data_IF_200637750325
#
_entry.id   IF_200637750325
#
_cell.length_a   1.000
_cell.length_b   1.000
_cell.length_c   1.000
_cell.angle_alpha   90.00
_cell.angle_beta   90.00
_cell.angle_gamma   90.00
#
_symmetry.space_group_name_H-M   'P 1'
#
loop_
_entity.id
_entity.type
_entity.pdbx_description
1 polymer ?
#
# COMPACT_ATOMS: atom_id res chain seq x y z
N UNK A 1 -2.52 -43.32 -15.18
CA UNK A 1 -2.79 -42.99 -13.63
C UNK A 1 -1.78 -42.05 -13.15
N UNK A 2 -1.87 -41.20 -12.25
CA UNK A 2 -1.52 -39.85 -11.32
C UNK A 2 -1.47 -38.93 -12.43
N UNK A 3 -2.41 -38.00 -12.16
CA UNK A 3 -2.52 -36.43 -11.98
C UNK A 3 -1.81 -35.89 -10.80
N UNK A 4 -1.18 -35.15 -10.97
CA UNK A 4 -0.53 -33.57 -10.28
C UNK A 4 -1.21 -32.44 -10.62
N UNK A 5 -2.34 -32.38 -10.19
CA UNK A 5 -3.26 -30.71 -10.14
C UNK A 5 -2.15 -30.16 -9.55
N UNK A 6 -1.91 -28.88 -9.89
CA UNK A 6 -1.10 -27.68 -9.63
C UNK A 6 -2.30 -26.68 -9.68
N UNK A 7 -3.40 -26.57 -8.46
CA UNK A 7 -4.38 -25.60 -8.29
C UNK A 7 -3.57 -24.35 -7.57
N UNK A 8 -3.27 -23.19 -8.41
CA UNK A 8 -3.92 -22.26 -7.34
C UNK A 8 -3.19 -21.91 -6.09
N UNK A 9 -2.13 -20.34 -6.41
CA UNK A 9 -3.03 -19.11 -5.12
C UNK A 9 -1.62 -18.51 -4.46
N UNK A 10 -1.40 -17.49 -4.79
CA UNK A 10 -0.92 -16.25 -3.91
C UNK A 10 0.59 -16.38 -3.73
N UNK A 11 1.25 -15.25 -3.82
CA UNK A 11 0.77 -13.83 -3.31
C UNK A 11 1.99 -12.72 -3.94
N UNK A 12 1.55 -11.74 -3.77
CA UNK A 12 2.00 -10.27 -4.51
C UNK A 12 3.32 -10.32 -3.84
N UNK A 13 4.53 -10.14 -4.87
CA UNK A 13 5.77 -9.35 -4.05
C UNK A 13 5.60 -7.91 -4.10
N UNK A 14 4.93 -7.28 -2.88
CA UNK A 14 5.11 -5.84 -2.74
C UNK A 14 5.93 -5.98 -1.77
N UNK A 15 6.92 -6.25 -1.42
CA UNK A 15 7.30 -5.71 -0.06
C UNK A 15 9.10 -6.15 -0.52
N UNK A 16 9.91 -5.30 -0.82
CA UNK A 16 10.97 -4.67 -0.23
C UNK A 16 11.56 -3.12 -1.14
N UNK A 17 11.11 -1.99 -0.26
CA UNK A 17 12.33 -1.36 -0.14
C UNK A 17 11.34 -0.84 1.82
N UNK A 18 11.68 -0.74 2.94
CA UNK A 18 11.57 0.03 4.07
C UNK A 18 12.15 -0.58 5.11
N UNK A 19 13.65 -1.04 5.53
CA UNK A 19 13.99 -1.24 6.33
C UNK A 19 15.91 -0.70 6.37
N UNK A 20 15.60 0.77 6.81
CA UNK A 20 16.93 1.15 7.40
C UNK A 20 16.72 1.80 8.84
N UNK A 21 17.23 1.52 9.67
CA UNK A 21 17.55 2.02 11.20
C UNK A 21 18.02 3.75 10.88
N UNK A 22 17.61 4.29 12.10
CA UNK A 22 18.19 5.21 13.30
C UNK A 22 17.31 6.45 13.98
N UNK A 23 17.71 6.37 14.91
CA UNK A 23 17.31 6.83 16.81
C UNK A 23 16.00 7.59 17.05
N UNK A 24 15.62 7.09 17.90
CA UNK A 24 14.68 8.18 18.85
C UNK A 24 13.86 8.97 18.63
N UNK A 25 14.05 10.45 17.39
CA UNK A 25 13.74 10.95 16.96
C UNK A 25 12.35 10.68 15.97
N UNK A 26 12.74 9.38 15.12
CA UNK A 26 11.86 9.04 14.30
C UNK A 26 10.63 8.37 14.86
N UNK A 27 10.31 8.32 16.45
CA UNK A 27 9.24 7.99 16.66
C UNK A 27 8.00 8.85 16.90
N UNK A 28 8.29 9.87 17.33
CA UNK A 28 7.57 10.81 17.18
C UNK A 28 7.26 11.52 15.62
N UNK A 29 8.19 11.47 14.65
CA UNK A 29 7.75 11.30 13.67
C UNK A 29 6.72 10.28 12.77
N UNK A 30 6.96 9.05 13.15
CA UNK A 30 5.97 8.36 13.07
C UNK A 30 4.77 7.96 13.53
N UNK A 31 4.55 8.48 14.70
CA UNK A 31 3.26 8.77 15.20
C UNK A 31 2.70 9.74 14.36
N UNK A 32 3.28 11.19 14.55
CA UNK A 32 2.57 12.14 13.97
C UNK A 32 2.37 11.69 12.05
N UNK A 33 2.73 11.17 12.00
CA UNK A 33 2.34 10.66 10.20
C UNK A 33 1.56 9.99 10.46
N UNK A 34 1.08 8.73 11.35
CA UNK A 34 -0.33 7.71 11.54
C UNK A 34 -1.15 9.07 11.78
N UNK A 35 -0.84 9.80 12.80
CA UNK A 35 -2.28 10.96 13.14
C UNK A 35 -2.77 11.50 11.48
N UNK A 36 -1.74 11.93 10.99
CA UNK A 36 -2.59 12.87 9.28
C UNK A 36 -2.40 11.67 8.35
N UNK A 37 -2.65 10.44 8.87
CA UNK A 37 -3.25 9.57 7.86
C UNK A 37 -4.84 9.44 8.09
N UNK A 38 -5.15 9.30 7.06
CA UNK A 38 -7.01 8.06 7.05
C UNK A 38 -6.77 6.87 7.12
N UNK A 39 -7.65 6.44 8.08
CA UNK A 39 -7.68 5.08 7.93
C UNK A 39 -8.86 4.95 7.12
N UNK A 40 -9.04 3.80 6.17
CA UNK A 40 -9.74 3.39 5.72
C UNK A 40 -10.62 2.36 6.05
N UNK A 41 -10.79 2.44 7.17
CA UNK A 41 -11.34 1.58 7.94
C UNK A 41 -12.45 1.53 8.86
N UNK A 42 -13.31 2.70 8.95
CA UNK A 42 -14.33 3.21 9.86
C UNK A 42 -16.50 3.32 8.79
N UNK A 43 -16.25 2.28 8.56
CA UNK A 43 -17.70 2.41 8.07
C UNK A 43 -18.64 0.66 8.46
N UNK A 44 -18.17 0.51 9.80
CA UNK A 44 -18.97 -0.58 9.99
C UNK A 44 -18.99 -0.84 11.32
N UNK A 45 -20.17 0.64 11.80
CA UNK A 45 -20.43 0.67 13.48
C UNK A 45 -22.03 -0.62 13.64
N UNK A 46 -21.59 -1.65 14.57
CA UNK A 46 -22.67 -2.75 14.98
C UNK A 46 -23.73 -2.30 14.90
N UNK A 47 -25.14 -2.09 14.94
CA UNK A 47 -26.53 -1.99 16.22
C UNK A 47 -26.65 -3.72 15.84
N UNK A 48 -27.00 -4.30 17.21
CA UNK A 48 -27.17 -5.73 17.52
C UNK A 48 -28.82 -5.44 17.95
N UNK A 49 -29.59 -6.32 18.12
CA UNK A 49 -31.04 -6.38 17.53
C UNK A 49 -32.04 -6.15 18.59
N UNK A 50 -32.94 -6.00 18.89
CA UNK A 50 -34.52 -6.35 19.42
C UNK A 50 -35.43 -6.23 18.96
N UNK A 51 -36.54 -7.06 19.15
CA UNK A 51 -37.53 -7.63 18.14
C UNK A 51 -39.03 -7.20 18.33
N UNK A 52 -39.78 -6.78 17.78
CA UNK A 52 -41.06 -6.80 17.61
C UNK A 52 -41.65 -6.43 16.06
N UNK A 53 -42.08 -7.42 15.26
CA UNK A 53 -43.57 -7.93 14.79
C UNK A 53 -44.16 -7.09 14.43
N UNK A 54 -45.20 -6.43 13.21
CA UNK A 54 -45.46 -7.25 12.14
C UNK A 54 -45.82 -5.94 10.88
N UNK A 55 -46.44 -6.67 9.56
CA UNK A 55 -45.92 -6.29 8.31
C UNK A 55 -47.28 -5.40 7.56
N UNK A 56 -46.43 -4.56 6.12
CA UNK A 56 -47.19 -4.02 5.03
C UNK A 56 -46.75 -2.86 4.69
N UNK A 57 -46.14 -3.26 3.69
CA UNK A 57 -46.17 -2.38 2.45
C UNK A 57 -45.03 -1.79 1.51
N UNK A 58 -43.99 -2.03 0.60
CA UNK A 58 -43.73 -2.09 -0.47
C UNK A 58 -42.95 -0.41 -0.99
N UNK A 59 -41.50 -0.93 -0.96
CA UNK A 59 -40.84 0.28 -1.92
C UNK A 59 -40.24 1.04 -2.13
N UNK A 60 -38.68 1.18 -2.03
CA UNK A 60 -37.81 1.63 -2.69
C UNK A 60 -36.59 1.15 -2.76
N UNK A 61 -36.38 0.03 -3.79
CA UNK A 61 -35.01 -0.23 -3.80
C UNK A 61 -34.05 0.46 -4.46
N UNK A 62 -32.81 1.28 -3.35
CA UNK A 62 -31.76 2.05 -4.18
C UNK A 62 -31.23 1.48 -4.95
N UNK A 63 -30.97 1.07 -5.88
CA UNK A 63 -30.13 0.36 -6.85
C UNK A 63 -29.17 1.04 -6.99
N UNK A 64 -27.82 1.02 -6.62
CA UNK A 64 -27.07 1.31 -7.02
C UNK A 64 -26.35 1.33 -8.94
N UNK A 65 -26.73 2.63 -9.27
CA UNK A 65 -26.74 2.43 -10.45
C UNK A 65 -25.23 1.98 -11.51
N UNK A 66 -24.27 1.20 -11.24
CA UNK A 66 -23.12 1.24 -12.06
C UNK A 66 -23.82 0.37 -13.51
N UNK A 67 -24.40 0.78 -14.04
CA UNK A 67 -24.41 -0.29 -15.57
C UNK A 67 -22.81 -0.32 -15.60
N UNK A 68 -21.82 -0.82 -15.45
CA UNK A 68 -20.57 -1.84 -16.51
C UNK A 68 -21.48 -2.83 -17.15
N UNK A 69 -21.83 -2.17 -17.95
CA UNK A 69 -22.22 -3.06 -19.20
C UNK A 69 -21.05 -4.17 -19.54
N UNK A 70 -21.42 -5.41 -18.58
CA UNK A 70 -20.99 -6.60 -18.52
C UNK A 70 -20.48 -7.91 -19.53
N UNK A 71 -21.78 -7.18 -21.16
CA UNK A 71 -21.63 -7.91 -22.27
C UNK A 71 -20.55 -7.65 -23.22
N UNK A 72 -19.66 -6.74 -23.30
CA UNK A 72 -18.64 -6.31 -24.42
C UNK A 72 -17.19 -7.12 -24.00
N UNK A 73 -16.95 -7.42 -22.40
CA UNK A 73 -15.42 -8.02 -22.26
C UNK A 73 -15.43 -9.32 -23.08
N UNK A 74 -16.13 -9.90 -23.62
CA UNK A 74 -15.87 -11.16 -23.94
C UNK A 74 -16.03 -11.47 -25.58
N UNK A 75 -15.90 -10.33 -26.39
CA UNK A 75 -15.69 -10.19 -27.64
C UNK A 75 -14.59 -9.91 -28.39
N UNK A 76 -14.21 -10.74 -29.20
CA UNK A 76 -13.08 -10.72 -29.94
C UNK A 76 -12.21 -9.36 -30.71
N UNK A 77 -13.58 -8.34 -30.80
CA UNK A 77 -13.06 -7.13 -30.45
C UNK A 77 -12.54 -6.16 -29.69
N UNK A 78 -13.28 -6.59 -28.83
CA UNK A 78 -12.52 -5.71 -27.69
C UNK A 78 -10.60 -6.37 -27.00
N UNK A 79 -10.80 -7.64 -26.81
CA UNK A 79 -9.22 -8.42 -26.80
C UNK A 79 -8.01 -7.66 -27.89
N UNK A 80 -8.71 -7.56 -28.95
CA UNK A 80 -7.58 -7.42 -30.06
C UNK A 80 -7.53 -5.85 -29.32
N UNK A 81 -8.51 -4.56 -29.59
CA UNK A 81 -8.35 -3.63 -28.75
C UNK A 81 -7.29 -3.19 -27.15
N UNK A 82 -7.80 -4.14 -26.52
CA UNK A 82 -7.19 -4.18 -25.31
C UNK A 82 -5.68 -4.67 -25.82
N UNK A 83 -4.95 -5.76 -26.04
CA UNK A 83 -3.64 -5.70 -26.41
C UNK A 83 -3.09 -4.75 -27.49
N UNK A 84 -3.56 -4.57 -28.20
CA UNK A 84 -3.11 -3.18 -29.49
C UNK A 84 -2.79 -2.14 -28.69
N UNK A 85 -3.96 -1.47 -27.76
CA UNK A 85 -3.57 0.02 -27.19
C UNK A 85 -3.28 -0.31 -25.34
N UNK A 86 -3.20 -0.83 -25.06
CA UNK A 86 -3.19 -1.20 -23.22
C UNK A 86 -1.65 -1.40 -22.88
N UNK A 87 -1.00 -0.95 -21.65
CA UNK A 87 -0.05 -1.03 -21.34
C UNK A 87 0.29 -1.42 -20.02
N UNK A 88 1.63 -1.45 -19.51
CA UNK A 88 1.60 -2.05 -18.17
C UNK A 88 0.82 -3.00 -17.56
N UNK A 89 0.47 -3.20 -16.19
CA UNK A 89 -0.46 -4.56 -15.88
C UNK A 89 -1.59 -4.22 -16.82
N UNK A 90 -2.51 -3.12 -17.58
CA UNK A 90 -3.07 -4.29 -18.26
C UNK A 90 -3.02 -4.46 -19.59
N UNK A 91 -2.09 -4.25 -20.00
CA UNK A 91 -1.21 -5.00 -20.98
C UNK A 91 -1.39 -6.61 -20.63
N UNK A 92 -0.62 -6.64 -19.56
CA UNK A 92 -0.35 -8.13 -18.71
C UNK A 92 -1.50 -9.34 -18.69
N UNK A 93 -3.18 -7.72 -18.41
CA UNK A 93 -3.84 -9.19 -18.38
C UNK A 93 -4.62 -9.69 -19.24
N UNK A 94 -4.30 -8.38 -20.00
CA UNK A 94 -5.15 -9.03 -21.91
C UNK A 94 -4.56 -9.95 -22.25
N UNK A 95 -2.96 -10.22 -22.20
CA UNK A 95 -1.96 -11.36 -22.68
C UNK A 95 -2.35 -12.12 -21.73
N UNK A 96 -2.41 -12.37 -20.56
CA UNK A 96 -2.84 -13.59 -19.91
C UNK A 96 -4.36 -14.20 -20.35
N UNK A 97 -5.32 -13.07 -20.28
CA UNK A 97 -6.01 -13.82 -20.97
C UNK A 97 -6.82 -14.07 -22.20
N UNK A 98 -5.88 -13.47 -23.11
CA UNK A 98 -5.92 -14.26 -24.42
C UNK A 98 -5.23 -15.66 -23.91
N UNK A 99 -4.36 -16.59 -23.83
CA UNK A 99 -3.20 -17.50 -23.59
C UNK A 99 -4.63 -18.39 -22.67
N UNK A 100 -5.26 -17.65 -21.64
CA UNK A 100 -6.30 -18.23 -20.98
C UNK A 100 -7.14 -19.07 -21.52
N UNK A 101 -7.66 -17.90 -22.94
CA UNK A 101 -8.63 -18.35 -23.25
C UNK A 101 -8.90 -19.36 -24.22
N UNK A 102 -7.41 -19.52 -25.22
CA UNK A 102 -6.90 -19.88 -26.11
C UNK A 102 -6.56 -21.43 -25.75
N UNK A 103 -6.53 -21.50 -24.54
CA UNK A 103 -5.75 -22.87 -23.99
C UNK A 103 -7.35 -24.02 -23.48
N UNK A 104 -8.00 -22.84 -23.13
CA UNK A 104 -9.45 -24.00 -22.23
C UNK A 104 -9.87 -24.18 -24.21
N UNK A 105 -9.72 -23.59 -25.42
CA UNK A 105 -10.49 -23.56 -26.49
C UNK A 105 -9.64 -24.70 -27.26
N UNK A 106 -8.55 -25.00 -27.02
CA UNK A 106 -7.52 -26.16 -27.92
C UNK A 106 -7.23 -25.27 -28.99
N UNK A 107 -7.37 -24.23 -29.06
CA UNK A 107 -7.12 -23.50 -30.29
C UNK A 107 -6.01 -22.05 -30.27
N UNK A 108 -4.87 -22.16 -29.67
CA UNK A 108 -4.20 -20.90 -29.47
C UNK A 108 -3.50 -20.96 -30.87
N UNK A 109 -3.15 -21.78 -31.83
CA UNK A 109 -2.02 -21.27 -32.66
C UNK A 109 -3.30 -20.49 -33.91
N UNK A 110 -4.66 -21.04 -33.81
CA UNK A 110 -5.25 -20.45 -35.01
C UNK A 110 -5.90 -18.84 -34.29
N UNK A 111 -6.07 -18.80 -33.28
CA UNK A 111 -6.56 -17.23 -32.60
C UNK A 111 -4.90 -16.84 -32.42
N UNK A 112 -3.67 -17.05 -32.58
CA UNK A 112 -2.55 -16.27 -32.35
C UNK A 112 -2.54 -16.07 -34.10
N UNK A 113 -2.46 -16.89 -35.04
CA UNK A 113 -2.77 -16.15 -36.41
C UNK A 113 -3.73 -15.19 -37.00
N UNK A 114 -5.17 -15.94 -36.16
CA UNK A 114 -5.85 -15.01 -36.15
C UNK A 114 -5.97 -13.48 -36.06
N UNK A 115 -4.82 -13.11 -35.14
CA UNK A 115 -4.81 -11.59 -34.50
C UNK A 115 -3.51 -11.01 -34.96
N UNK A 116 -2.79 -11.73 -35.98
CA UNK A 116 -1.23 -11.24 -36.88
C UNK A 116 -1.64 -9.95 -37.42
N UNK A 117 -2.85 -9.85 -37.90
CA UNK A 117 -3.40 -8.83 -39.14
C UNK A 117 -4.03 -7.75 -38.75
N UNK A 118 -4.06 -7.91 -37.10
CA UNK A 118 -4.82 -7.17 -36.69
C UNK A 118 -4.22 -6.00 -35.25
N UNK A 119 -3.00 -6.35 -35.15
CA UNK A 119 -1.89 -5.92 -34.49
C UNK A 119 -1.09 -5.67 -35.10
N UNK A 120 0.27 -4.52 -34.31
CA UNK A 120 1.44 -4.52 -34.69
C UNK A 120 2.24 -5.22 -34.95
N UNK A 121 3.41 -5.67 -35.31
CA UNK A 121 4.10 -6.45 -35.23
C UNK A 121 5.09 -6.81 -34.27
N UNK A 122 5.22 -5.52 -33.79
CA UNK A 122 5.57 -5.58 -32.28
C UNK A 122 4.44 -6.07 -31.14
N UNK A 123 3.35 -5.49 -31.32
CA UNK A 123 2.27 -6.42 -30.40
C UNK A 123 1.97 -7.92 -30.70
N UNK A 124 2.21 -8.19 -31.83
CA UNK A 124 1.89 -9.42 -32.08
C UNK A 124 2.63 -10.30 -31.17
N UNK A 125 4.39 -10.43 -31.89
CA UNK A 125 5.63 -10.83 -31.40
C UNK A 125 5.86 -10.83 -29.48
N UNK A 126 5.12 -9.62 -29.13
CA UNK A 126 5.27 -9.34 -27.65
C UNK A 126 4.64 -11.02 -27.27
N UNK A 127 3.10 -10.73 -27.62
CA UNK A 127 1.89 -11.60 -27.18
C UNK A 127 2.02 -13.39 -27.73
N UNK A 128 2.89 -13.49 -28.83
CA UNK A 128 3.54 -14.71 -29.00
C UNK A 128 4.50 -15.02 -28.22
N UNK A 129 5.52 -14.35 -28.00
CA UNK A 129 6.77 -15.34 -26.95
C UNK A 129 6.62 -14.71 -25.46
N UNK A 130 5.42 -14.20 -25.12
CA UNK A 130 5.38 -13.34 -23.93
C UNK A 130 5.99 -14.46 -22.87
N UNK A 131 5.53 -16.18 -22.73
CA UNK A 131 5.87 -16.76 -21.73
C UNK A 131 7.17 -17.17 -21.65
N UNK A 132 7.99 -17.45 -22.90
CA UNK A 132 9.44 -17.56 -23.08
C UNK A 132 9.84 -16.19 -23.00
N UNK A 133 9.86 -15.38 -23.20
CA UNK A 133 10.47 -14.01 -22.52
C UNK A 133 10.15 -13.75 -20.82
N UNK A 134 9.00 -14.36 -20.61
CA UNK A 134 8.82 -13.95 -19.32
C UNK A 134 9.39 -14.70 -18.12
N UNK A 135 9.68 -15.96 -18.40
CA UNK A 135 10.25 -17.52 -18.18
C UNK A 135 11.97 -16.23 -17.94
N UNK A 136 12.70 -16.21 -19.16
CA UNK A 136 13.89 -15.76 -19.15
C UNK A 136 13.93 -14.26 -17.96
N UNK A 137 13.25 -13.70 -18.01
CA UNK A 137 12.76 -12.31 -17.87
C UNK A 137 13.06 -12.58 -15.90
N UNK A 138 12.31 -13.38 -15.35
CA UNK A 138 12.21 -13.76 -13.70
C UNK A 138 12.92 -14.47 -13.74
N UNK A 139 14.44 -15.65 -14.10
CA UNK A 139 15.54 -15.93 -14.33
C UNK A 139 17.09 -14.65 -14.24
N UNK A 140 16.68 -13.32 -14.93
CA UNK A 140 17.05 -12.33 -14.99
C UNK A 140 17.29 -11.73 -13.88
N UNK A 141 15.64 -11.58 -13.11
CA UNK A 141 15.40 -11.03 -12.18
C UNK A 141 16.16 -11.63 -10.81
N UNK A 142 15.69 -12.86 -10.51
CA UNK A 142 16.68 -13.85 -9.24
C UNK A 142 17.99 -13.51 -9.51
N UNK A 143 18.73 -13.12 -10.60
CA UNK A 143 19.87 -13.36 -10.57
C UNK A 143 20.76 -11.99 -10.41
N UNK A 144 19.37 -11.09 -9.99
CA UNK A 144 19.72 -9.59 -10.21
C UNK A 144 20.40 -8.95 -8.45
N UNK A 145 21.35 -9.01 -8.38
CA UNK A 145 22.22 -8.67 -7.14
C UNK A 145 22.84 -7.05 -6.49
N UNK A 146 21.75 -6.45 -5.95
CA UNK A 146 21.83 -4.88 -5.72
C UNK A 146 22.91 -4.97 -5.09
N UNK A 147 24.49 -3.90 -5.46
CA UNK A 147 25.41 -3.26 -4.12
C UNK A 147 24.54 -2.82 -3.04
N UNK A 148 24.90 -2.77 -1.34
CA UNK A 148 23.75 -2.25 -0.74
C UNK A 148 24.22 -0.86 -0.26
N UNK A 149 25.70 -0.54 -1.32
CA UNK A 149 26.04 1.04 -1.58
C UNK A 149 25.41 1.71 -2.55
N UNK A 150 24.99 0.83 -3.48
CA UNK A 150 24.14 1.84 -4.78
C UNK A 150 23.36 2.07 -4.14
N UNK A 151 23.08 3.63 -5.05
CA UNK A 151 21.83 4.22 -4.75
C UNK A 151 20.42 3.70 -5.48
N UNK A 152 19.47 4.55 -4.88
CA UNK A 152 18.05 3.90 -5.62
C UNK A 152 18.06 4.22 -6.81
N UNK A 153 18.80 5.10 -7.23
CA UNK A 153 18.47 5.42 -8.81
C UNK A 153 19.80 4.61 -9.63
N UNK A 154 20.61 4.48 -9.16
CA UNK A 154 21.33 3.57 -10.06
C UNK A 154 20.88 2.00 -10.27
N UNK A 155 19.85 2.05 -9.08
CA UNK A 155 19.11 0.57 -8.91
C UNK A 155 18.12 0.21 -9.97
N UNK A 156 17.12 1.06 -10.21
CA UNK A 156 16.24 1.30 -10.86
C UNK A 156 16.70 1.85 -12.46
N UNK A 157 17.84 2.25 -12.42
CA UNK A 157 18.77 1.91 -14.28
C UNK A 157 18.94 1.26 -14.35
N UNK A 158 19.65 -0.02 -13.78
CA UNK A 158 19.84 -1.36 -13.81
C UNK A 158 18.82 -2.06 -14.18
N UNK A 159 17.67 -1.65 -13.46
CA UNK A 159 16.50 -2.89 -13.51
C UNK A 159 15.84 -2.31 -14.84
N UNK A 160 16.02 -1.21 -15.47
CA UNK A 160 15.27 -1.00 -16.85
C UNK A 160 16.17 -1.26 -17.95
N UNK A 161 17.45 -1.75 -17.48
CA UNK A 161 18.29 -1.63 -18.87
C UNK A 161 18.19 -3.12 -18.62
N UNK A 162 18.19 -3.84 -17.64
CA UNK A 162 17.91 -5.37 -17.60
C UNK A 162 16.74 -5.84 -18.40
N UNK A 163 15.41 -4.95 -17.91
CA UNK A 163 14.04 -5.06 -18.65
C UNK A 163 14.38 -4.99 -20.01
N UNK A 164 15.19 -3.68 -20.43
CA UNK A 164 15.56 -3.73 -21.82
C UNK A 164 16.28 -5.02 -22.66
N UNK A 165 17.10 -5.09 -22.10
CA UNK A 165 18.10 -6.55 -22.40
C UNK A 165 16.99 -7.48 -22.89
N UNK A 166 15.72 -7.95 -22.10
CA UNK A 166 15.36 -9.26 -21.91
C UNK A 166 14.02 -9.19 -23.05
N UNK A 167 13.08 -7.77 -23.01
CA UNK A 167 12.16 -7.45 -23.61
C UNK A 167 12.26 -6.18 -25.09
N UNK A 168 13.38 -5.94 -25.07
CA UNK A 168 13.63 -5.23 -26.08
C UNK A 168 12.57 -4.02 -25.81
N UNK A 169 12.13 -3.27 -26.85
CA UNK A 169 11.29 -2.21 -27.59
C UNK A 169 9.60 -2.43 -26.30
N UNK A 170 9.51 -3.72 -26.31
CA UNK A 170 8.43 -3.64 -25.39
C UNK A 170 8.43 -3.83 -23.84
N UNK A 171 10.02 -3.45 -23.50
CA UNK A 171 9.77 -3.34 -22.00
C UNK A 171 9.04 -2.12 -21.22
N UNK A 172 9.53 -0.96 -22.00
CA UNK A 172 8.70 -0.14 -21.72
C UNK A 172 7.04 0.24 -21.60
N UNK A 173 6.32 -0.60 -22.61
CA UNK A 173 5.03 -0.55 -22.63
C UNK A 173 4.77 -2.11 -21.91
N UNK A 174 5.32 -2.86 -21.26
CA UNK A 174 5.11 -3.69 -20.25
C UNK A 174 5.07 -3.67 -19.29
N UNK A 175 6.14 -2.63 -18.76
CA UNK A 175 6.47 -1.99 -17.42
C UNK A 175 5.86 -0.99 -17.24
N UNK A 176 5.11 -0.42 -17.82
CA UNK A 176 4.75 1.25 -18.10
C UNK A 176 4.28 1.62 -16.57
N UNK A 177 3.60 0.93 -16.00
CA UNK A 177 2.88 1.36 -14.68
C UNK A 177 4.23 1.21 -13.54
N UNK A 178 4.98 0.67 -13.03
CA UNK A 178 6.11 0.30 -12.44
C UNK A 178 7.26 1.34 -12.76
N UNK A 179 7.47 1.32 -14.41
CA UNK A 179 8.41 2.40 -14.50
C UNK A 179 8.19 3.71 -14.20
N UNK A 180 6.90 4.39 -14.39
CA UNK A 180 6.34 5.41 -13.90
C UNK A 180 6.30 5.57 -12.28
N UNK A 181 6.22 4.45 -11.58
CA UNK A 181 6.06 4.66 -9.88
C UNK A 181 7.89 5.14 -9.71
N UNK A 182 8.59 4.21 -10.32
CA UNK A 182 9.77 4.13 -9.89
C UNK A 182 10.71 5.87 -10.01
N UNK A 183 10.31 6.37 -11.08
CA UNK A 183 10.32 7.43 -11.99
C UNK A 183 9.65 8.86 -10.60
N UNK A 184 8.63 8.46 -10.72
CA UNK A 184 8.42 9.45 -9.45
C UNK A 184 9.01 9.16 -8.36
N UNK A 185 8.97 8.23 -7.81
CA UNK A 185 9.65 7.90 -6.52
C UNK A 185 10.94 8.66 -6.68
N UNK A 186 11.91 8.21 -7.60
CA UNK A 186 12.97 9.38 -7.69
C UNK A 186 13.44 10.69 -7.75
N UNK A 187 12.27 11.23 -8.19
CA UNK A 187 11.85 12.66 -8.44
C UNK A 187 11.35 13.39 -6.79
N UNK A 188 10.71 12.33 -6.15
CA UNK A 188 9.35 12.51 -5.12
C UNK A 188 10.68 12.54 -3.72
N UNK A 189 11.90 11.63 -4.20
CA UNK A 189 12.51 11.51 -3.19
C UNK A 189 13.67 13.03 -3.26
N UNK A 190 14.01 13.90 -4.20
CA UNK A 190 14.66 15.05 -3.70
C UNK A 190 13.80 15.80 -2.99
N UNK A 191 12.59 15.80 -3.00
CA UNK A 191 11.95 17.06 -1.96
C UNK A 191 12.68 16.65 -0.37
N UNK A 192 12.85 15.42 -0.37
CA UNK A 192 13.29 15.52 0.99
C UNK A 192 14.81 15.70 1.27
N UNK A 193 15.31 16.67 0.42
CA UNK A 193 16.47 17.28 0.56
C UNK A 193 16.19 18.86 0.14
N UNK A 194 15.02 19.59 0.51
CA UNK A 194 14.51 20.95 0.04
C UNK A 194 14.31 21.12 1.45
N UNK A 195 14.62 23.08 1.27
CA UNK A 195 14.59 23.68 2.56
C UNK A 195 12.69 23.82 2.89
N UNK A 196 12.46 24.30 3.87
CA UNK A 196 10.48 24.45 4.30
C UNK A 196 10.29 25.64 2.91
N UNK A 197 10.96 26.55 2.48
CA UNK A 197 10.48 27.56 2.09
C UNK A 197 10.20 26.90 0.19
N UNK A 198 10.88 26.43 0.09
CA UNK A 198 11.21 25.68 -1.21
C UNK A 198 10.67 24.46 -1.55
N UNK A 199 9.92 23.79 -0.52
CA UNK A 199 8.91 22.38 -0.53
C UNK A 199 8.06 22.82 -1.37
N UNK A 200 6.99 23.75 -1.25
CA UNK A 200 5.40 23.51 -1.95
C UNK A 200 5.81 23.91 -3.14
N UNK A 201 6.43 24.68 -3.55
CA UNK A 201 6.63 25.14 -4.88
C UNK A 201 6.84 23.87 -5.42
N UNK A 202 8.29 23.45 -5.06
CA UNK A 202 8.81 21.86 -5.80
C UNK A 202 7.63 21.16 -5.61
N UNK A 203 6.89 20.60 -4.61
CA UNK A 203 5.78 19.77 -4.89
C UNK A 203 5.15 20.00 -5.76
N UNK A 204 4.94 21.44 -5.63
CA UNK A 204 3.26 21.26 -6.87
C UNK A 204 3.79 21.10 -8.30
N UNK A 205 5.19 21.89 -8.68
CA UNK A 205 5.59 21.13 -9.67
C UNK A 205 5.53 19.91 -10.25
N UNK A 206 6.04 18.78 -9.15
CA UNK A 206 6.17 17.03 -9.52
C UNK A 206 4.51 16.82 -9.63
N UNK A 207 3.69 17.41 -8.96
CA UNK A 207 2.15 16.81 -9.17
C UNK A 207 1.82 17.56 -10.58
N UNK A 208 2.25 18.69 -11.04
CA UNK A 208 1.91 19.05 -12.31
C UNK A 208 2.75 18.21 -13.72
N UNK A 209 4.17 17.75 -13.33
CA UNK A 209 4.84 16.88 -14.10
C UNK A 209 3.91 15.25 -14.31
N UNK A 210 3.80 14.98 -12.85
CA UNK A 210 2.46 13.69 -13.03
C UNK A 210 1.84 13.66 -13.51
N UNK A 211 0.71 14.75 -13.76
CA UNK A 211 -0.57 15.02 -13.69
C UNK A 211 -1.53 14.03 -14.30
N UNK A 212 -1.14 13.45 -15.66
CA UNK A 212 -1.59 12.76 -16.24
C UNK A 212 -1.50 11.24 -16.05
N UNK A 213 -0.90 10.71 -15.19
CA UNK A 213 -0.42 9.73 -14.23
C UNK A 213 -0.84 9.48 -12.81
N UNK A 214 -1.20 10.39 -12.40
CA UNK A 214 -2.03 9.98 -10.89
C UNK A 214 -2.84 8.75 -11.29
N UNK A 215 -3.17 8.34 -11.90
CA UNK A 215 -4.37 6.84 -11.68
C UNK A 215 -3.44 6.00 -11.36
N UNK A 216 -2.36 5.68 -12.31
CA UNK A 216 -0.87 4.61 -12.07
C UNK A 216 -0.15 5.42 -10.27
N UNK A 217 -0.26 6.40 -10.12
CA UNK A 217 0.49 6.75 -8.83
C UNK A 217 -0.34 6.75 -7.60
N UNK A 218 -1.35 6.41 -7.63
CA UNK A 218 -2.49 6.37 -6.57
C UNK A 218 -2.64 7.94 -5.90
N UNK A 219 -2.66 8.89 -6.94
CA UNK A 219 -2.98 10.31 -6.33
C UNK A 219 -3.85 11.15 -7.26
N UNK A 220 -5.03 10.11 -7.46
CA UNK A 220 -6.08 10.89 -8.06
C UNK A 220 -6.93 10.97 -7.38
N UNK A 221 -6.60 11.56 -5.77
CA UNK A 221 -7.77 12.16 -5.00
C UNK A 221 -6.70 13.48 -4.20
N UNK A 222 -7.65 14.52 -3.95
CA UNK A 222 -6.81 15.81 -3.19
C UNK A 222 -6.03 15.00 -1.98
N UNK A 223 -6.67 13.87 -1.24
CA UNK A 223 -6.14 13.49 0.23
C UNK A 223 -5.08 12.56 -0.18
N UNK A 224 -5.18 11.52 -0.98
CA UNK A 224 -3.68 11.22 -1.38
C UNK A 224 -2.53 11.83 -2.08
N UNK A 225 -3.01 13.05 -2.57
CA UNK A 225 -1.93 13.97 -2.70
C UNK A 225 -1.39 14.75 -1.05
N UNK A 226 -2.57 15.20 -0.62
CA UNK A 226 -1.82 15.62 0.71
C UNK A 226 -1.04 14.65 1.90
N UNK A 227 -1.53 13.17 1.77
CA UNK A 227 -1.01 12.13 2.66
C UNK A 227 0.68 11.92 1.67
N UNK A 228 0.70 12.00 0.31
CA UNK A 228 2.15 12.01 -0.29
C UNK A 228 3.00 13.62 0.14
N UNK A 229 2.19 14.31 0.26
CA UNK A 229 2.88 15.48 0.41
C UNK A 229 3.55 15.38 1.62
N UNK A 230 2.95 15.41 2.95
CA UNK A 230 3.33 15.16 4.25
C UNK A 230 4.33 13.73 4.08
N UNK A 231 4.17 13.00 3.71
CA UNK A 231 5.24 12.06 3.33
C UNK A 231 6.75 12.45 3.25
N UNK A 232 6.77 13.40 2.39
CA UNK A 232 8.09 13.60 1.70
C UNK A 232 8.53 14.64 2.10
N UNK A 233 7.99 15.77 3.52
CA UNK A 233 8.34 16.58 4.13
C UNK A 233 10.05 16.24 5.14
N UNK A 234 10.86 16.59 4.67
CA UNK A 234 12.37 16.20 5.19
C UNK A 234 11.78 16.17 6.89
N UNK A 235 13.16 15.34 7.56
CA UNK A 235 13.47 15.11 8.97
C UNK A 235 13.81 16.44 9.50
N UNK A 236 14.75 17.21 8.42
CA UNK A 236 15.42 18.07 8.82
C UNK A 236 15.21 19.46 9.28
N UNK A 237 13.61 19.50 8.26
CA UNK A 237 12.62 20.66 8.42
C UNK A 237 12.36 21.27 9.94
N UNK A 238 12.20 22.10 10.85
CA UNK A 238 11.82 22.34 12.25
C UNK A 238 10.51 22.01 12.57
N UNK A 239 10.02 21.90 13.85
CA UNK A 239 8.57 21.39 14.46
C UNK A 239 7.82 22.92 13.40
N UNK A 240 8.22 23.90 14.00
CA UNK A 240 7.29 25.52 13.68
C UNK A 240 7.30 25.02 11.99
N UNK A 241 8.34 25.41 11.49
CA UNK A 241 8.17 25.24 9.46
C UNK A 241 7.38 24.17 8.95
N UNK A 242 7.31 22.83 9.91
CA UNK A 242 6.77 22.08 9.41
C UNK A 242 5.36 21.42 9.35
N UNK A 243 4.72 22.20 11.05
CA UNK A 243 3.47 22.52 11.34
C UNK A 243 3.24 24.15 9.98
N UNK A 244 4.12 24.80 9.70
CA UNK A 244 3.52 25.70 8.95
C UNK A 244 3.18 24.75 7.33
N UNK A 245 4.19 23.79 7.04
CA UNK A 245 3.82 23.19 5.61
C UNK A 245 2.54 22.72 5.84
N UNK A 246 2.35 21.92 6.97
CA UNK A 246 1.23 21.05 7.24
C UNK A 246 0.15 21.43 7.04
N UNK A 247 -0.40 22.88 7.63
CA UNK A 247 -1.56 23.57 7.87
C UNK A 247 -1.50 24.22 6.22
N UNK A 248 -0.48 24.54 5.72
CA UNK A 248 -0.69 25.29 4.02
C UNK A 248 -0.97 23.95 3.02
N UNK A 249 -0.58 22.76 3.51
CA UNK A 249 -0.86 21.30 2.91
C UNK A 249 -2.17 20.98 2.74
N UNK A 250 -3.04 21.14 4.10
CA UNK A 250 -4.46 20.78 4.29
C UNK A 250 -5.04 21.99 3.89
N UNK A 251 -4.94 22.73 3.85
CA UNK A 251 -5.98 24.50 3.47
C UNK A 251 -5.71 24.03 2.05
N UNK A 252 -4.93 23.30 0.81
CA UNK A 252 -4.98 23.23 0.02
C UNK A 252 -5.79 21.85 -0.87
N UNK A 253 -5.47 20.83 0.25
CA UNK A 253 -5.73 19.90 -0.74
C UNK A 253 -7.32 19.04 0.28
N UNK A 254 -7.37 19.57 1.51
CA UNK A 254 -8.34 18.69 2.16
C UNK A 254 -9.76 20.04 2.53
N UNK A 255 -10.77 19.42 2.34
CA UNK A 255 -11.90 20.04 2.90
C UNK A 255 -12.17 20.56 4.28
N UNK A 256 -13.04 21.04 5.12
CA UNK A 256 -13.01 21.23 6.15
C UNK A 256 -13.38 20.02 6.98
N UNK A 257 -14.00 19.30 7.18
CA UNK A 257 -14.24 18.37 7.72
C UNK A 257 -13.08 17.32 7.68
N UNK A 258 -12.69 17.23 6.45
CA UNK A 258 -11.62 16.21 6.84
C UNK A 258 -10.33 16.71 7.73
N UNK A 259 -10.41 17.71 7.84
CA UNK A 259 -9.61 18.79 8.95
C UNK A 259 -9.83 19.02 9.78
N UNK A 260 -10.88 18.68 10.52
CA UNK A 260 -11.14 18.58 11.69
C UNK A 260 -11.36 17.31 12.15
N UNK A 261 -11.41 15.88 10.80
CA UNK A 261 -11.22 15.05 11.36
C UNK A 261 -9.70 14.34 11.73
N UNK A 262 -9.00 15.03 11.11
CA UNK A 262 -7.33 15.06 11.27
C UNK A 262 -7.25 15.21 12.76
N UNK A 263 -7.68 16.79 12.63
CA UNK A 263 -7.94 16.99 14.13
C UNK A 263 -7.86 16.66 15.57
N UNK A 264 -9.70 15.73 15.52
CA UNK A 264 -9.82 15.07 16.07
C UNK A 264 -8.77 13.17 16.53
N UNK A 265 -8.63 12.81 15.49
CA UNK A 265 -8.02 11.92 15.29
C UNK A 265 -6.06 11.81 16.10
N UNK A 266 -5.37 13.69 15.77
CA UNK A 266 -4.23 13.84 16.79
C UNK A 266 -4.68 14.07 18.07
N UNK A 267 -5.86 14.49 18.66
CA UNK A 267 -6.13 14.36 19.26
C UNK A 267 -6.53 13.13 20.40
N UNK A 268 -7.25 12.75 19.76
CA UNK A 268 -7.22 11.00 20.23
C UNK A 268 -5.81 10.43 20.51
N UNK A 269 -4.98 10.14 19.08
CA UNK A 269 -3.89 9.81 19.33
C UNK A 269 -2.79 10.35 20.84
N UNK A 270 -2.74 12.09 21.09
CA UNK A 270 -2.37 12.06 21.79
C UNK A 270 -2.86 11.98 23.13
N UNK A 271 -4.12 11.50 23.75
CA UNK A 271 -4.86 11.28 25.10
C UNK A 271 -4.94 9.36 24.79
N UNK A 272 -4.42 9.02 23.85
CA UNK A 272 -3.76 7.43 23.83
C UNK A 272 -2.45 7.22 24.39
N UNK A 273 -1.17 8.26 23.82
CA UNK A 273 0.02 8.58 24.10
C UNK A 273 -0.09 8.83 25.67
N UNK A 274 -0.85 9.63 26.22
CA UNK A 274 -0.39 9.60 27.87
C UNK A 274 -1.60 8.43 28.80
N UNK A 275 -2.34 8.09 28.07
CA UNK A 275 -2.85 6.56 28.89
C UNK A 275 -1.78 5.53 28.85
N UNK A 276 -0.92 5.56 27.99
CA UNK A 276 -0.03 4.36 27.31
C UNK A 276 1.24 5.00 28.47
N UNK A 277 1.66 6.34 28.59
CA UNK A 277 2.48 6.32 29.52
C UNK A 277 2.57 6.28 31.16
N UNK A 278 1.06 6.85 31.22
CA UNK A 278 0.28 6.72 32.99
C UNK A 278 0.43 4.89 33.13
N UNK A 279 -0.61 4.07 32.54
CA UNK A 279 -0.25 2.57 32.51
C UNK A 279 1.35 2.08 32.55
N UNK A 280 2.44 2.24 31.86
CA UNK A 280 4.18 1.87 32.09
C UNK A 280 4.26 2.39 33.43
N UNK A 281 4.19 3.69 33.62
CA UNK A 281 4.35 4.20 34.86
C UNK A 281 3.73 4.10 36.27
N UNK A 282 2.33 3.17 36.36
CA UNK A 282 1.79 2.35 37.25
C UNK A 282 2.17 1.10 37.04
N UNK A 283 2.34 0.44 35.97
CA UNK A 283 2.81 -1.08 35.82
C UNK A 283 4.50 -1.37 36.67
N UNK A 284 5.14 -0.09 36.52
CA UNK A 284 6.41 -0.52 36.95
C UNK A 284 6.25 0.03 38.85
N UNK A 285 5.73 0.92 38.95
CA UNK A 285 5.49 0.77 40.52
C UNK A 285 4.62 -0.24 41.11
N UNK A 286 4.07 -0.50 40.19
CA UNK A 286 3.59 -2.14 40.64
C UNK A 286 4.05 -3.39 40.67
N UNK A 287 5.11 -3.51 39.55
CA UNK A 287 6.46 -4.52 39.40
C UNK A 287 7.02 -4.64 40.95
N UNK A 288 7.49 -3.35 41.14
CA UNK A 288 8.41 -2.77 42.71
C UNK A 288 7.88 -2.89 43.77
N UNK A 289 6.47 -3.17 43.78
CA UNK A 289 5.86 -3.74 45.49
C UNK A 289 5.63 -4.92 45.02
N UNK A 290 5.53 -6.10 44.06
CA UNK A 290 5.40 -7.33 43.90
C UNK A 290 7.21 -7.46 44.12
N UNK A 291 7.81 -7.03 43.71
CA UNK A 291 9.46 -7.58 44.35
C UNK A 291 9.65 -7.27 46.03
N UNK A 292 8.75 -6.75 46.04
CA UNK A 292 9.08 -5.81 47.29
C UNK A 292 8.21 -7.40 48.55
N UNK A 293 7.13 -7.76 47.91
CA UNK A 293 6.14 -8.77 48.47
C UNK A 293 6.91 -10.28 48.61
N UNK A 294 7.34 -10.02 47.59
CA UNK A 294 8.59 -11.43 47.18
C UNK A 294 9.65 -11.91 47.95
N UNK A 295 10.47 -10.15 47.93
CA UNK A 295 11.47 -10.57 49.26
C UNK A 295 10.67 -10.22 50.56
N UNK A 296 9.59 -10.93 51.16
CA UNK A 296 9.29 -10.98 52.25
C UNK A 296 8.64 -11.84 52.83
N UNK A 297 8.50 -12.69 51.47
CA UNK A 297 8.05 -14.28 52.02
C UNK A 297 8.93 -14.81 52.33
N UNK A 298 8.30 -16.17 53.03
CA UNK A 298 8.39 -17.26 53.64
C UNK A 298 8.84 -18.56 52.17
N UNK A 299 10.14 -18.91 52.04
CA UNK A 299 10.84 -20.16 51.28
C UNK A 299 9.89 -21.26 50.84
N UNK A 300 9.31 -21.17 51.61
CA UNK A 300 7.83 -22.42 51.12
C UNK A 300 6.89 -21.58 50.35
N UNK A 301 6.20 -20.28 50.00
CA UNK A 301 5.26 -19.55 49.42
C UNK A 301 6.17 -19.19 48.40
N UNK A 302 7.32 -19.52 48.04
CA UNK A 302 8.20 -18.95 47.05
C UNK A 302 8.22 -19.90 45.53
N UNK A 303 7.63 -20.53 46.18
CA UNK A 303 7.89 -21.72 44.83
C UNK A 303 6.60 -21.84 44.00
N UNK A 304 5.26 -21.19 44.14
CA UNK A 304 4.58 -20.38 42.92
C UNK A 304 4.46 -19.20 42.71
N UNK A 305 5.74 -18.41 42.78
CA UNK A 305 5.93 -17.24 42.91
C UNK A 305 5.22 -16.61 41.34
N UNK A 306 5.73 -17.24 40.52
CA UNK A 306 6.11 -16.93 38.92
C UNK A 306 4.81 -16.83 38.58
N UNK A 307 3.88 -18.00 39.30
CA UNK A 307 2.42 -18.04 38.84
C UNK A 307 1.18 -16.58 39.04
N UNK A 308 1.50 -16.82 40.75
CA UNK A 308 1.19 -15.18 41.17
C UNK A 308 1.22 -14.07 40.27
N UNK A 309 2.48 -14.20 40.04
CA UNK A 309 3.37 -12.56 39.95
C UNK A 309 1.99 -12.52 38.61
N UNK A 310 2.41 -13.16 37.31
CA UNK A 310 1.79 -13.20 36.09
C UNK A 310 0.11 -12.90 36.58
N UNK A 311 -0.55 -13.24 37.31
CA UNK A 311 -1.61 -13.26 37.68
C UNK A 311 -1.76 -11.92 38.08
N UNK A 312 -1.38 -11.52 38.87
CA UNK A 312 -1.10 -9.98 39.53
C UNK A 312 -0.87 -8.84 38.26
N UNK A 313 -0.14 -9.16 37.88
CA UNK A 313 -0.23 -8.22 36.63
C UNK A 313 -1.32 -8.55 35.19
N UNK A 314 -1.86 -9.41 35.18
CA UNK A 314 -2.60 -9.28 34.32
C UNK A 314 -4.27 -8.81 34.88
N UNK A 315 -4.62 -9.01 36.45
CA UNK A 315 -5.43 -8.42 36.91
C UNK A 315 -4.86 -6.70 37.26
N UNK A 316 -3.99 -6.68 37.01
CA UNK A 316 -3.29 -4.99 37.35
C UNK A 316 -4.10 -4.13 35.15
N UNK A 317 -3.85 -4.93 34.38
CA UNK A 317 -4.31 -4.41 33.37
C UNK A 317 -5.44 -4.70 32.75
N UNK A 318 -5.94 -5.54 33.88
CA UNK A 318 -7.53 -5.64 33.26
C UNK A 318 -8.19 -4.10 34.26
N UNK A 319 -7.97 -4.26 35.39
CA UNK A 319 -8.89 -3.12 36.07
C UNK A 319 -7.96 -1.75 35.85
N UNK A 320 -6.67 -2.05 35.08
CA UNK A 320 -6.47 -0.23 34.42
C UNK A 320 -7.10 -0.22 33.14
N UNK A 321 -7.51 -0.86 32.31
CA UNK A 321 -8.12 -0.79 30.89
C UNK A 321 -10.09 -1.15 31.05
N UNK A 322 -9.99 -1.36 32.11
CA UNK A 322 -11.38 -1.89 32.23
C UNK A 322 -12.04 -2.79 31.37
N UNK A 323 -11.05 -4.16 31.21
CA UNK A 323 -11.47 -5.28 30.29
C UNK A 323 -11.63 -6.41 30.92
#
# INVERSE_FOLDING_TARGET
MKRFLYLGGFTVVVGLILLHNQPKAIEENRQARSALQFSATQQVEQSQPESTVKPGKKVATYQTKTEMNASDTHSPRGLVEQLGNSSGRSLIVAIKLFWQTCQTNYDCIQQLEGLKSHLSSERWALLANYFETNQTWQQQLSNLVFNQHQSLSSRVLELKRKANEVWGNSANILFADEFVLYDFSLQAEKLRDVSAQNYLPMFNHLMQTWKNEEHILGLNTPQAKYEKAISLISSQVSPNERKSLIQSLQNRYLNKTQISQIKQRQQQVFEQQKEIDEYQSRLEEFKHQLEQEYRAQPYSEKQNWEVYYQQRIEDFRRRFFEI
#
